data_IF_380614561496
#
_entry.id   IF_380614561496
#
_cell.length_a   1.000
_cell.length_b   1.000
_cell.length_c   1.000
_cell.angle_alpha   90.00
_cell.angle_beta   90.00
_cell.angle_gamma   90.00
#
_symmetry.space_group_name_H-M   'P 1'
#
loop_
_entity.id
_entity.type
_entity.pdbx_description
1 polymer ?
#
# COMPACT_ATOMS: atom_id res chain seq x y z
N UNK A 1 -57.25 -28.88 -12.94
CA UNK A 1 -56.48 -27.67 -12.09
C UNK A 1 -55.61 -26.72 -13.22
N UNK A 2 -56.38 -25.87 -13.13
CA UNK A 2 -55.36 -24.49 -13.91
C UNK A 2 -54.51 -24.01 -13.61
N UNK A 3 -53.79 -23.60 -14.66
CA UNK A 3 -52.22 -23.38 -15.06
C UNK A 3 -51.80 -22.43 -13.66
N UNK A 4 -53.03 -21.79 -12.62
CA UNK A 4 -52.51 -20.63 -11.80
C UNK A 4 -52.36 -20.87 -10.42
N UNK A 5 -52.39 -22.16 -10.49
CA UNK A 5 -51.81 -22.30 -8.92
C UNK A 5 -50.18 -22.82 -9.10
N UNK A 6 -49.91 -22.24 -9.84
CA UNK A 6 -48.07 -22.49 -9.42
C UNK A 6 -47.68 -21.79 -8.23
N UNK A 7 -46.81 -21.74 -7.65
CA UNK A 7 -46.51 -20.82 -6.37
C UNK A 7 -45.59 -20.01 -6.78
N UNK A 8 -45.90 -18.43 -6.29
CA UNK A 8 -45.10 -17.46 -7.25
C UNK A 8 -43.79 -17.74 -5.93
N UNK A 9 -42.75 -18.50 -6.23
CA UNK A 9 -41.15 -18.65 -5.87
C UNK A 9 -41.25 -16.97 -5.43
N UNK A 10 -41.34 -16.77 -3.93
CA UNK A 10 -41.33 -15.34 -2.84
C UNK A 10 -39.22 -15.37 -3.23
N UNK A 11 -38.77 -15.06 -4.37
CA UNK A 11 -37.53 -14.86 -3.96
C UNK A 11 -37.04 -14.00 -2.94
N UNK A 12 -36.89 -14.37 -1.78
CA UNK A 12 -36.50 -13.75 -0.41
C UNK A 12 -35.11 -13.25 -0.90
N UNK A 13 -34.91 -12.03 -0.82
CA UNK A 13 -33.55 -11.25 -0.80
C UNK A 13 -32.45 -11.87 0.15
N UNK A 14 -31.40 -12.42 -0.24
CA UNK A 14 -30.60 -13.20 0.00
C UNK A 14 -29.93 -11.63 1.84
N UNK A 15 -29.81 -12.73 2.63
CA UNK A 15 -29.22 -11.89 3.74
C UNK A 15 -28.15 -11.38 3.76
N UNK A 16 -27.79 -10.01 3.97
CA UNK A 16 -26.42 -9.33 3.59
C UNK A 16 -25.37 -9.39 5.05
N UNK A 17 -24.22 -10.12 4.92
CA UNK A 17 -22.98 -10.48 6.13
C UNK A 17 -22.88 -8.98 6.26
N UNK A 18 -22.64 -8.67 7.95
CA UNK A 18 -21.96 -7.84 8.68
C UNK A 18 -23.28 -6.58 8.77
N UNK A 19 -24.09 -6.65 8.66
CA UNK A 19 -25.09 -5.69 8.97
C UNK A 19 -25.01 -4.54 8.54
N UNK A 20 -24.53 -4.11 7.21
CA UNK A 20 -23.84 -3.27 6.23
C UNK A 20 -25.25 -2.23 6.25
N UNK A 21 -24.84 -0.92 6.31
CA UNK A 21 -25.97 0.15 6.81
C UNK A 21 -25.88 1.32 4.93
N UNK A 22 -27.06 0.85 4.62
CA UNK A 22 -26.92 1.79 3.67
C UNK A 22 -26.18 2.97 3.69
N UNK A 23 -25.57 3.57 2.35
CA UNK A 23 -24.44 4.50 2.09
C UNK A 23 -25.01 5.60 2.28
N UNK A 24 -26.36 5.61 2.01
CA UNK A 24 -27.46 7.01 1.71
C UNK A 24 -27.57 7.72 2.92
N UNK A 25 -27.63 6.09 4.27
CA UNK A 25 -27.92 6.96 5.38
C UNK A 25 -27.16 6.48 6.35
N UNK A 26 -25.48 7.15 5.30
CA UNK A 26 -24.42 7.39 6.60
C UNK A 26 -24.22 8.53 7.33
N UNK A 27 -23.77 7.95 8.65
CA UNK A 27 -23.92 9.19 9.78
C UNK A 27 -22.45 8.83 10.29
N UNK A 28 -21.18 9.80 10.57
CA UNK A 28 -19.93 9.38 10.99
C UNK A 28 -19.70 8.75 12.25
N UNK A 29 -21.03 8.88 13.48
CA UNK A 29 -21.16 7.85 15.01
C UNK A 29 -21.61 6.43 14.14
N UNK A 30 -22.11 6.12 13.69
CA UNK A 30 -22.90 4.82 13.34
C UNK A 30 -23.37 4.32 11.70
N UNK A 31 -22.27 3.77 11.21
CA UNK A 31 -21.85 3.27 10.06
C UNK A 31 -21.86 2.17 10.20
N UNK A 32 -21.38 0.46 9.29
CA UNK A 32 -21.18 0.37 8.77
C UNK A 32 -20.84 -0.31 7.74
N UNK A 33 -19.70 -0.50 6.95
CA UNK A 33 -19.57 -1.62 5.62
C UNK A 33 -18.61 -2.63 5.44
N UNK A 34 -19.11 -3.36 4.30
CA UNK A 34 -18.12 -3.82 4.07
C UNK A 34 -17.36 -3.41 2.76
N UNK A 35 -16.45 -2.77 2.98
CA UNK A 35 -15.41 -2.34 1.56
C UNK A 35 -14.17 -2.99 1.04
N UNK A 36 -14.46 -2.97 -0.49
CA UNK A 36 -13.41 -3.53 -1.05
C UNK A 36 -11.71 -1.87 -1.29
N UNK A 37 -10.92 -1.97 -0.51
CA UNK A 37 -10.11 -0.60 -0.84
C UNK A 37 -9.37 -0.69 -1.72
N UNK A 38 -9.34 0.11 -2.78
CA UNK A 38 -8.45 -0.26 -4.14
C UNK A 38 -6.71 0.18 -3.50
N UNK A 39 -6.11 -0.59 -3.17
CA UNK A 39 -4.06 -0.42 -3.10
C UNK A 39 -3.45 -0.59 -4.45
N UNK A 40 -2.92 0.44 -4.73
CA UNK A 40 -2.22 0.78 -5.42
C UNK A 40 -0.87 -0.53 -5.60
N UNK A 41 -0.56 -1.36 -4.48
CA UNK A 41 0.74 -2.12 -4.13
C UNK A 41 0.11 -3.71 -4.71
N UNK A 42 -1.58 -3.54 -4.60
CA UNK A 42 -1.64 -4.75 -5.06
C UNK A 42 -2.08 -4.97 -6.66
N UNK A 43 -2.45 -3.82 -7.32
CA UNK A 43 -2.34 -3.97 -8.75
C UNK A 43 -1.18 -4.28 -9.22
N UNK A 44 -0.14 -3.43 -8.93
CA UNK A 44 1.55 -4.12 -9.00
C UNK A 44 1.59 -5.84 -8.98
N UNK A 45 1.44 -6.47 -7.82
CA UNK A 45 2.04 -7.62 -7.63
C UNK A 45 0.30 -8.49 -8.37
N UNK A 46 -0.97 -8.02 -8.63
CA UNK A 46 -1.76 -8.60 -9.48
C UNK A 46 -1.32 -8.56 -11.64
N UNK A 47 -0.80 -7.46 -11.79
CA UNK A 47 -0.34 -7.48 -12.99
C UNK A 47 1.30 -8.04 -13.18
N UNK A 48 1.71 -8.30 -12.49
CA UNK A 48 3.24 -9.05 -12.11
C UNK A 48 2.51 -10.96 -12.41
N UNK A 49 1.67 -10.98 -11.03
CA UNK A 49 0.79 -12.56 -10.47
C UNK A 49 -0.01 -12.96 -12.41
N UNK A 50 -0.64 -12.28 -12.90
CA UNK A 50 -1.33 -12.42 -13.73
C UNK A 50 -0.48 -12.84 -15.42
N UNK A 51 0.76 -12.20 -15.21
CA UNK A 51 1.86 -12.10 -15.98
C UNK A 51 2.64 -13.43 -16.12
N UNK A 52 3.41 -13.91 -14.79
CA UNK A 52 3.35 -14.87 -14.27
C UNK A 52 2.87 -16.34 -14.50
N UNK A 53 1.13 -16.07 -14.28
CA UNK A 53 0.14 -16.88 -14.36
C UNK A 53 -0.38 -17.32 -16.38
N UNK A 54 0.25 -16.61 -16.51
CA UNK A 54 0.12 -16.40 -18.22
C UNK A 54 1.66 -17.72 -18.80
N UNK A 55 2.46 -18.62 -18.02
CA UNK A 55 2.99 -19.38 -18.06
C UNK A 55 3.29 -20.45 -17.74
N UNK A 56 2.08 -20.81 -16.58
CA UNK A 56 1.70 -22.32 -16.42
C UNK A 56 0.24 -22.14 -16.59
N UNK A 57 -0.36 -23.24 -17.77
CA UNK A 57 -1.73 -23.57 -18.15
C UNK A 57 -2.22 -24.01 -16.82
N UNK A 58 -3.17 -23.36 -16.42
CA UNK A 58 -4.42 -23.49 -15.58
C UNK A 58 -5.59 -23.33 -16.76
N UNK A 59 -6.45 -24.77 -17.56
CA UNK A 59 -7.46 -24.49 -17.77
C UNK A 59 -8.69 -25.00 -16.54
N UNK A 60 -9.84 -25.50 -16.93
CA UNK A 60 -10.91 -24.62 -18.15
C UNK A 60 -11.92 -23.98 -16.99
N UNK A 61 -12.62 -22.81 -17.26
CA UNK A 61 -13.73 -22.08 -16.35
C UNK A 61 -13.33 -21.45 -15.11
N UNK A 62 -12.15 -20.36 -14.81
CA UNK A 62 -12.78 -19.90 -13.91
C UNK A 62 -14.21 -18.96 -13.61
N UNK A 63 -15.25 -19.34 -12.87
CA UNK A 63 -16.82 -19.15 -12.93
C UNK A 63 -16.48 -17.26 -12.89
N UNK A 64 -15.68 -16.50 -13.45
CA UNK A 64 -15.47 -15.10 -13.19
C UNK A 64 -14.27 -14.89 -13.63
N UNK A 65 -13.96 -13.45 -13.55
CA UNK A 65 -12.85 -12.57 -14.50
C UNK A 65 -11.92 -11.58 -13.20
N UNK A 66 -10.80 -12.26 -12.22
CA UNK A 66 -10.09 -11.69 -11.49
C UNK A 66 -9.46 -10.51 -12.06
N UNK A 67 -8.90 -10.63 -13.54
CA UNK A 67 -8.26 -9.42 -13.99
C UNK A 67 -9.29 -8.22 -14.32
N UNK A 68 -10.59 -7.97 -14.05
CA UNK A 68 -11.23 -6.97 -14.07
C UNK A 68 -10.82 -5.64 -13.11
N UNK A 69 -10.61 -4.62 -13.76
CA UNK A 69 -10.16 -3.55 -12.98
C UNK A 69 -11.20 -2.88 -11.91
N UNK A 70 -11.13 -2.88 -10.85
CA UNK A 70 -12.47 -2.51 -9.53
C UNK A 70 -11.80 -0.59 -9.60
N UNK A 71 -10.70 -0.34 -10.28
CA UNK A 71 -10.23 1.13 -10.63
C UNK A 71 -11.09 1.93 -11.47
N UNK A 72 -11.44 0.71 -12.58
CA UNK A 72 -11.79 0.93 -13.97
C UNK A 72 -13.40 0.92 -13.97
N UNK A 73 -13.85 -0.33 -13.55
CA UNK A 73 -15.26 -1.20 -13.68
C UNK A 73 -15.68 -1.20 -12.89
N UNK A 74 -15.62 -0.36 -11.62
CA UNK A 74 -16.63 -1.21 -10.64
C UNK A 74 -18.14 -1.71 -10.35
N UNK A 75 -18.15 -1.56 -11.43
CA UNK A 75 -19.66 -1.97 -11.54
C UNK A 75 -19.89 -3.46 -11.47
N UNK A 76 -18.21 -4.16 -12.06
CA UNK A 76 -18.37 -5.32 -12.52
C UNK A 76 -18.02 -6.04 -11.50
N UNK A 77 -17.92 -5.68 -10.41
CA UNK A 77 -17.20 -6.58 -8.73
C UNK A 77 -18.28 -7.85 -8.87
N UNK A 78 -19.01 -8.22 -9.30
CA UNK A 78 -20.07 -9.40 -9.17
C UNK A 78 -19.28 -10.32 -10.61
N UNK A 79 -18.76 -10.03 -11.52
CA UNK A 79 -17.65 -10.72 -12.44
C UNK A 79 -16.91 -10.99 -12.29
N UNK A 80 -16.42 -10.97 -11.34
CA UNK A 80 -15.00 -11.62 -10.87
C UNK A 80 -14.95 -12.88 -10.44
N UNK A 81 -13.77 -13.16 -9.81
CA UNK A 81 -13.78 -14.50 -9.21
C UNK A 81 -14.17 -14.68 -7.68
N UNK A 82 -13.56 -13.17 -7.32
CA UNK A 82 -13.79 -13.04 -6.23
C UNK A 82 -13.74 -11.47 -5.19
N UNK A 83 -13.84 -11.30 -4.28
CA UNK A 83 -13.75 -9.58 -3.46
C UNK A 83 -12.74 -9.29 -2.24
N UNK A 84 -11.96 -9.40 -1.92
CA UNK A 84 -11.37 -9.17 -0.61
C UNK A 84 -11.43 -7.61 0.05
N UNK A 85 -12.06 -7.93 1.25
CA UNK A 85 -12.93 -6.13 2.10
C UNK A 85 -12.95 -6.28 3.45
N UNK A 86 -12.84 -5.31 3.60
CA UNK A 86 -12.51 -4.99 5.08
C UNK A 86 -13.95 -4.85 5.51
N UNK A 87 -14.10 -4.96 6.48
CA UNK A 87 -15.54 -4.96 7.50
C UNK A 87 -15.17 -4.02 8.57
N UNK A 88 -16.07 -2.47 8.70
CA UNK A 88 -15.67 -1.10 8.66
C UNK A 88 -16.86 -0.83 9.32
N UNK A 89 -16.52 0.21 10.81
CA UNK A 89 -17.33 0.71 11.84
C UNK A 89 -16.54 2.18 11.80
N UNK A 90 -17.33 2.93 12.72
CA UNK A 90 -16.95 4.06 13.03
C UNK A 90 -15.78 4.07 13.94
N UNK A 91 -15.57 2.55 14.63
CA UNK A 91 -14.55 2.59 15.77
C UNK A 91 -13.34 2.09 14.99
N UNK A 92 -13.76 0.68 13.93
CA UNK A 92 -12.58 0.54 13.28
C UNK A 92 -12.71 0.77 11.84
N UNK A 93 -12.11 1.96 11.44
CA UNK A 93 -12.09 2.33 10.03
C UNK A 93 -10.59 2.12 9.40
N UNK A 94 -9.52 1.09 9.61
CA UNK A 94 -8.49 0.91 9.38
C UNK A 94 -8.96 -0.32 7.80
N UNK A 95 -8.41 0.37 6.46
CA UNK A 95 -8.01 -0.46 5.72
C UNK A 95 -7.17 -0.67 4.76
N UNK A 96 -6.66 -1.00 3.77
CA UNK A 96 -5.60 -1.42 2.87
C UNK A 96 -5.39 -0.15 1.72
N UNK A 97 -6.19 -0.27 1.15
CA UNK A 97 -5.84 1.07 0.93
C UNK A 97 -6.79 2.32 1.47
N UNK A 98 -6.29 3.55 0.70
CA UNK A 98 -7.27 4.66 0.66
C UNK A 98 -8.20 5.66 0.31
N UNK A 99 -9.04 4.40 -0.30
CA UNK A 99 -10.65 4.27 -1.02
C UNK A 99 -10.70 2.84 -1.52
N UNK A 100 -12.00 3.33 -2.21
CA UNK A 100 -13.19 2.12 -2.72
C UNK A 100 -14.30 2.15 -3.01
N UNK A 101 -14.70 0.76 -2.86
CA UNK A 101 -15.67 0.35 -3.63
C UNK A 101 -16.82 -0.05 -1.83
N UNK A 102 -18.15 0.27 -1.95
CA UNK A 102 -18.67 -0.12 -0.70
C UNK A 102 -19.28 -1.32 -1.26
N UNK A 103 -19.75 -2.73 -0.88
CA UNK A 103 -19.86 -3.69 -1.22
C UNK A 103 -20.91 -4.32 -0.53
N UNK A 104 -22.12 -4.41 -1.06
CA UNK A 104 -23.40 -5.69 -0.32
C UNK A 104 -22.84 -6.76 -0.71
N UNK A 105 -22.74 -7.71 0.01
CA UNK A 105 -22.74 -9.45 -0.13
C UNK A 105 -23.32 -10.28 0.67
N UNK A 106 -23.97 -11.00 -0.19
CA UNK A 106 -24.92 -11.71 0.65
C UNK A 106 -23.60 -13.03 1.56
N UNK A 107 -24.81 -13.41 2.38
CA UNK A 107 -23.75 -13.99 3.60
C UNK A 107 -23.08 -15.23 2.71
N UNK A 108 -24.26 -15.96 1.96
CA UNK A 108 -23.50 -16.99 1.36
C UNK A 108 -22.50 -17.25 0.41
N UNK A 109 -22.00 -15.65 -0.20
CA UNK A 109 -21.36 -15.50 -0.88
C UNK A 109 -19.68 -15.34 0.43
N UNK A 110 -19.56 -15.64 1.65
CA UNK A 110 -18.81 -15.44 2.27
C UNK A 110 -18.11 -16.54 2.60
N UNK A 111 -16.45 -16.71 2.24
CA UNK A 111 -15.75 -18.08 2.25
C UNK A 111 -14.54 -17.81 3.10
N UNK A 112 -14.27 -16.70 3.65
CA UNK A 112 -13.67 -16.60 4.78
C UNK A 112 -13.09 -14.92 5.38
N UNK A 113 -12.86 -14.92 7.26
CA UNK A 113 -13.04 -13.85 7.80
C UNK A 113 -12.07 -14.13 8.31
N UNK A 114 -11.47 -12.76 8.29
CA UNK A 114 -9.78 -12.92 9.87
C UNK A 114 -9.73 -11.35 9.85
N UNK A 115 -9.19 -11.66 11.41
CA UNK A 115 -8.72 -10.23 12.20
C UNK A 115 -7.83 -9.51 11.66
N UNK A 116 -7.17 -10.24 10.97
CA UNK A 116 -5.64 -9.92 9.69
C UNK A 116 -5.67 -10.51 8.40
N UNK A 117 -4.85 -9.70 7.46
CA UNK A 117 -4.35 -10.76 6.08
C UNK A 117 -4.98 -12.07 6.16
N UNK A 118 -5.50 -12.81 5.70
CA UNK A 118 -5.16 -14.29 5.45
C UNK A 118 -4.82 -15.09 4.23
N UNK A 119 -3.83 -13.74 3.60
CA UNK A 119 -3.40 -13.95 2.04
C UNK A 119 -4.11 -14.89 1.19
N UNK A 120 -5.06 -14.71 0.92
CA UNK A 120 -6.26 -15.13 0.26
C UNK A 120 -6.33 -15.82 -1.22
N UNK A 121 -6.54 -16.68 -2.06
CA UNK A 121 -5.84 -17.18 -3.03
C UNK A 121 -7.21 -16.50 -3.69
N UNK A 122 -7.19 -15.27 -4.31
CA UNK A 122 -8.43 -14.64 -5.07
C UNK A 122 -8.80 -14.65 -6.47
N UNK A 123 -7.66 -15.53 -7.00
CA UNK A 123 -8.02 -15.70 -8.54
C UNK A 123 -8.60 -16.98 -8.89
N UNK A 124 -8.90 -17.80 -7.77
CA UNK A 124 -8.91 -19.34 -7.85
C UNK A 124 -10.32 -19.66 -6.81
N UNK A 125 -11.54 -20.15 -6.97
CA UNK A 125 -12.48 -20.40 -6.58
C UNK A 125 -12.30 -21.40 -5.89
N UNK A 126 -12.19 -22.79 -6.70
CA UNK A 126 -11.93 -23.72 -5.54
C UNK A 126 -10.39 -23.82 -4.99
N UNK A 127 -9.99 -23.05 -4.81
CA UNK A 127 -8.50 -23.22 -3.68
C UNK A 127 -9.10 -21.86 -2.44
N UNK A 128 -9.75 -20.78 -3.04
CA UNK A 128 -10.66 -20.19 -1.79
C UNK A 128 -11.64 -20.71 -1.28
N UNK A 129 -12.44 -21.51 -1.69
CA UNK A 129 -13.16 -22.41 -0.94
C UNK A 129 -12.49 -23.52 0.07
N UNK A 130 -11.73 -24.13 -0.48
CA UNK A 130 -10.60 -24.94 0.18
C UNK A 130 -9.81 -24.07 1.44
N UNK A 131 -9.22 -23.13 0.96
CA UNK A 131 -8.68 -21.94 1.99
C UNK A 131 -10.28 -21.75 2.96
N UNK A 132 -11.14 -21.66 3.01
CA UNK A 132 -12.56 -21.06 3.40
C UNK A 132 -12.53 -22.20 4.60
N UNK A 133 -12.77 -23.35 4.08
CA UNK A 133 -12.86 -24.75 4.96
C UNK A 133 -12.26 -24.28 6.31
N UNK A 134 -10.64 -24.13 6.20
CA UNK A 134 -9.77 -23.94 6.93
C UNK A 134 -10.18 -22.90 8.06
N UNK A 135 -10.06 -21.99 7.47
CA UNK A 135 -10.25 -20.43 8.19
C UNK A 135 -11.42 -19.99 9.24
N UNK A 136 -12.87 -20.56 8.03
CA UNK A 136 -13.68 -20.56 9.01
C UNK A 136 -14.30 -18.70 8.40
N UNK A 137 -15.74 -18.74 8.70
CA UNK A 137 -16.48 -17.84 8.86
C UNK A 137 -16.92 -17.33 10.69
N UNK A 138 -16.21 -16.45 10.92
CA UNK A 138 -16.27 -15.80 11.94
C UNK A 138 -17.43 -14.52 12.44
N UNK A 139 -18.47 -14.22 13.19
CA UNK A 139 -18.71 -13.35 13.21
C UNK A 139 -18.81 -11.83 13.26
N UNK A 140 -19.63 -11.22 12.60
CA UNK A 140 -19.00 -9.79 12.37
C UNK A 140 -18.75 -9.11 13.46
N UNK A 141 -19.40 -8.99 14.67
CA UNK A 141 -18.88 -8.30 15.74
C UNK A 141 -17.80 -8.95 16.39
N UNK A 142 -17.82 -10.30 16.27
CA UNK A 142 -16.50 -10.78 16.89
C UNK A 142 -15.58 -10.53 16.00
N UNK A 143 -15.49 -10.27 14.97
CA UNK A 143 -14.69 -10.20 13.47
C UNK A 143 -13.64 -8.58 14.15
N UNK A 144 -14.45 -7.55 14.71
CA UNK A 144 -14.72 -6.28 14.96
C UNK A 144 -13.41 -6.23 16.27
N UNK A 145 -14.01 -6.94 17.19
CA UNK A 145 -13.69 -7.03 18.42
C UNK A 145 -12.29 -7.57 18.78
N UNK A 146 -12.24 -8.34 17.15
CA UNK A 146 -10.35 -8.98 17.05
C UNK A 146 -9.98 -7.87 16.38
N UNK A 147 -10.00 -6.50 15.93
CA UNK A 147 -9.16 -6.09 14.97
C UNK A 147 -8.95 -4.71 15.81
N UNK A 148 -7.95 -3.86 15.12
CA UNK A 148 -7.83 -2.42 16.35
C UNK A 148 -8.15 -1.70 15.55
N UNK A 149 -8.19 -0.37 15.70
CA UNK A 149 -8.46 1.17 14.48
C UNK A 149 -7.50 0.81 13.48
N UNK A 150 -6.45 0.55 13.69
CA UNK A 150 -5.03 0.83 12.65
C UNK A 150 -4.67 -0.55 12.04
N UNK A 151 -5.32 -1.20 11.92
CA UNK A 151 -5.23 -2.91 11.36
C UNK A 151 -6.41 -2.95 10.54
N UNK A 152 -6.14 -3.33 9.37
CA UNK A 152 -7.40 -3.95 8.52
C UNK A 152 -7.77 -5.33 8.91
N UNK A 153 -9.04 -5.64 9.27
CA UNK A 153 -9.57 -6.98 9.09
C UNK A 153 -9.52 -7.62 6.98
N UNK A 154 -9.66 -9.03 7.51
CA UNK A 154 -9.68 -9.42 5.88
C UNK A 154 -11.27 -10.16 5.40
N UNK A 155 -12.65 -9.95 4.91
CA UNK A 155 -13.59 -10.73 4.80
C UNK A 155 -13.36 -10.93 3.35
N UNK A 156 -13.37 -12.39 2.95
CA UNK A 156 -13.36 -12.50 1.25
C UNK A 156 -14.78 -13.35 0.88
N UNK A 157 -15.39 -12.80 -0.04
CA UNK A 157 -16.52 -13.05 -0.29
C UNK A 157 -16.27 -13.64 -2.11
N UNK A 158 -16.41 -14.65 -2.81
CA UNK A 158 -17.21 -14.99 -3.76
C UNK A 158 -17.73 -13.93 -4.67
N UNK A 159 -17.90 -13.60 -5.94
CA UNK A 159 -17.92 -12.35 -6.51
C UNK A 159 -19.86 -12.62 -7.05
N UNK A 160 -19.51 -14.35 -7.23
CA UNK A 160 -20.92 -14.61 -7.53
C UNK A 160 -20.73 -15.94 -6.66
N UNK A 161 -22.38 -16.41 -6.30
CA UNK A 161 -22.38 -17.76 -5.29
C UNK A 161 -23.79 -17.75 -5.28
N UNK A 162 -23.99 -19.34 -6.19
CA UNK A 162 -25.63 -19.89 -5.68
C UNK A 162 -26.86 -18.65 -6.81
N UNK A 163 -26.33 -17.84 -7.99
CA UNK A 163 -27.45 -16.77 -8.41
C UNK A 163 -27.40 -15.82 -7.82
N UNK A 164 -26.25 -15.38 -6.52
CA UNK A 164 -26.35 -14.68 -5.87
C UNK A 164 -24.91 -13.09 -5.65
N UNK A 165 -24.59 -12.12 -6.27
CA UNK A 165 -23.61 -11.80 -6.92
C UNK A 165 -23.51 -10.29 -5.84
N UNK A 166 -22.20 -10.62 -5.50
CA UNK A 166 -21.70 -8.95 -5.11
C UNK A 166 -21.94 -7.71 -6.08
N UNK A 167 -22.60 -6.59 -4.98
CA UNK A 167 -23.38 -5.22 -5.83
C UNK A 167 -22.26 -4.38 -5.09
N UNK A 168 -21.43 -3.04 -5.97
CA UNK A 168 -21.29 -2.10 -5.81
C UNK A 168 -22.32 -0.60 -5.41
N UNK A 169 -22.77 -0.62 -4.01
CA UNK A 169 -23.51 0.32 -3.17
C UNK A 169 -23.31 1.02 -2.88
N UNK A 170 -22.01 1.86 -3.11
CA UNK A 170 -21.76 2.87 -2.62
C UNK A 170 -19.87 3.20 -2.89
N UNK A 171 -19.24 4.51 -2.49
CA UNK A 171 -17.88 4.78 -2.54
C UNK A 171 -17.43 5.22 -1.50
N UNK A 172 -16.00 4.78 -0.93
CA UNK A 172 -15.64 5.93 0.00
C UNK A 172 -14.23 6.31 -0.55
N UNK A 173 -13.53 7.37 0.21
CA UNK A 173 -12.53 7.78 0.32
C UNK A 173 -12.07 8.48 1.68
N UNK A 174 -10.69 8.26 2.23
CA UNK A 174 -9.88 8.53 3.48
C UNK A 174 -10.08 10.00 3.58
N UNK A 175 -10.20 10.51 5.07
CA UNK A 175 -9.92 12.14 5.02
C UNK A 175 -9.05 12.17 6.36
N UNK A 176 -8.42 13.57 5.88
CA UNK A 176 -7.56 13.73 6.96
C UNK A 176 -8.07 14.19 8.22
N UNK A 177 -7.73 14.54 9.52
CA UNK A 177 -8.66 15.28 10.58
C UNK A 177 -9.17 16.52 10.14
N UNK A 178 -8.78 17.18 9.03
CA UNK A 178 -9.14 18.52 8.77
C UNK A 178 -9.87 18.26 7.38
N UNK A 179 -10.36 17.20 7.09
CA UNK A 179 -11.46 16.69 5.99
C UNK A 179 -10.68 16.63 4.28
N UNK A 180 -9.50 16.71 4.50
CA UNK A 180 -9.01 16.84 3.27
C UNK A 180 -8.35 15.37 2.72
N UNK A 181 -8.55 14.94 1.22
CA UNK A 181 -8.81 13.53 1.20
C UNK A 181 -7.02 12.84 0.85
N UNK A 182 -6.81 11.78 1.78
CA UNK A 182 -5.72 11.08 2.07
C UNK A 182 -4.73 11.02 0.93
N UNK A 183 -5.43 10.74 -0.49
CA UNK A 183 -5.20 10.89 -1.98
C UNK A 183 -5.98 11.38 -2.92
N UNK A 184 -6.03 12.47 -3.30
CA UNK A 184 -6.97 13.22 -3.88
C UNK A 184 -7.11 12.58 -5.19
N UNK A 185 -5.96 11.98 -6.09
CA UNK A 185 -6.25 11.26 -7.14
C UNK A 185 -7.41 9.82 -7.59
N UNK A 186 -7.03 9.20 -6.28
CA UNK A 186 -8.39 8.11 -5.97
C UNK A 186 -9.49 8.68 -5.50
N UNK A 187 -9.78 9.99 -4.29
CA UNK A 187 -10.93 10.34 -4.13
C UNK A 187 -11.68 10.75 -5.51
N UNK A 188 -10.93 12.00 -6.38
CA UNK A 188 -11.72 12.23 -7.79
C UNK A 188 -11.85 11.08 -8.31
N UNK A 189 -11.29 9.81 -8.51
CA UNK A 189 -12.02 8.96 -9.32
C UNK A 189 -13.06 8.43 -8.46
N UNK A 190 -13.12 8.25 -7.52
CA UNK A 190 -14.25 7.43 -6.63
C UNK A 190 -15.56 8.71 -6.57
N UNK A 191 -15.40 9.87 -7.00
CA UNK A 191 -16.05 10.76 -7.25
C UNK A 191 -16.65 10.65 -8.75
N UNK A 192 -16.04 10.43 -9.72
CA UNK A 192 -16.13 10.05 -10.98
C UNK A 192 -17.01 8.84 -11.28
N UNK A 193 -16.48 7.89 -10.39
CA UNK A 193 -17.75 6.91 -10.27
C UNK A 193 -19.15 6.85 -9.89
N UNK A 194 -19.20 7.38 -8.08
CA UNK A 194 -20.28 7.59 -7.83
C UNK A 194 -21.24 8.75 -8.81
N UNK A 195 -20.92 9.55 -9.61
CA UNK A 195 -21.49 10.59 -10.47
C UNK A 195 -21.85 9.64 -11.43
N UNK A 196 -21.20 8.70 -12.24
CA UNK A 196 -21.52 8.29 -12.86
C UNK A 196 -22.28 6.60 -12.89
N UNK A 197 -22.65 6.18 -11.84
CA UNK A 197 -23.64 4.76 -11.61
C UNK A 197 -24.50 5.33 -10.77
N UNK A 198 -24.73 6.97 -9.94
CA UNK A 198 -25.59 7.53 -9.60
C UNK A 198 -25.66 6.74 -7.98
N UNK A 199 -24.32 6.49 -7.57
CA UNK A 199 -24.54 5.68 -6.71
C UNK A 199 -23.70 6.93 -4.79
N UNK A 200 -23.97 6.53 -4.01
CA UNK A 200 -23.72 7.52 -2.53
C UNK A 200 -22.11 7.26 -2.47
N UNK A 201 -21.44 8.55 -1.81
CA UNK A 201 -20.01 8.42 -2.04
C UNK A 201 -19.97 8.86 -0.52
N UNK A 202 -19.38 8.13 0.56
CA UNK A 202 -18.97 8.72 1.88
C UNK A 202 -17.43 9.19 2.16
N UNK A 203 -17.17 10.12 3.09
CA UNK A 203 -15.84 10.32 3.69
C UNK A 203 -15.33 9.53 4.85
N UNK A 204 -14.74 8.80 5.07
CA UNK A 204 -14.35 7.83 6.32
C UNK A 204 -13.15 8.74 6.64
N UNK A 205 -12.60 8.85 8.00
CA UNK A 205 -11.70 9.19 8.62
C UNK A 205 -10.64 8.10 8.42
N UNK A 206 -9.13 8.86 8.63
CA UNK A 206 -7.94 8.18 8.58
C UNK A 206 -7.51 7.84 9.78
N UNK A 207 -7.43 6.21 10.36
CA UNK A 207 -7.07 6.41 11.77
C UNK A 207 -5.87 6.92 12.00
N UNK A 208 -5.08 6.13 10.76
CA UNK A 208 -3.67 6.71 11.18
C UNK A 208 -2.93 8.24 10.52
N UNK A 209 -4.16 9.22 11.11
CA UNK A 209 -3.67 10.19 11.19
C UNK A 209 -3.26 11.10 12.37
N UNK A 210 -1.87 11.22 12.34
CA UNK A 210 -2.02 12.01 13.92
C UNK A 210 -3.67 12.73 14.25
N UNK A 211 -3.61 12.13 15.40
CA UNK A 211 -4.52 13.19 16.36
C UNK A 211 -4.39 14.33 16.22
N UNK A 212 -5.25 15.71 16.87
CA UNK A 212 -4.71 17.00 16.54
C UNK A 212 -3.92 16.94 18.15
N UNK A 213 -4.11 16.22 18.83
CA UNK A 213 -3.54 15.65 20.43
C UNK A 213 -2.21 14.94 20.47
N UNK A 214 -1.39 15.36 21.60
CA UNK A 214 -0.22 14.66 20.97
C UNK A 214 -0.79 13.54 22.49
N UNK A 215 0.01 12.16 21.84
CA UNK A 215 -0.11 11.24 22.58
C UNK A 215 0.41 10.12 22.26
N UNK A 216 0.13 8.94 23.03
CA UNK A 216 0.94 7.41 23.02
C UNK A 216 0.01 7.01 23.08
N UNK A 217 0.09 5.70 21.86
CA UNK A 217 -0.70 4.39 21.42
C UNK A 217 0.01 3.44 22.07
N UNK A 218 -0.67 2.48 22.38
CA UNK A 218 0.22 0.83 22.60
C UNK A 218 -1.21 0.03 21.75
N UNK A 219 -0.16 -0.73 21.32
CA UNK A 219 -1.45 -2.09 20.47
C UNK A 219 -0.41 -3.54 20.44
N UNK A 220 -1.53 -4.47 20.68
CA UNK A 220 -0.68 -5.83 20.77
C UNK A 220 -1.48 -7.04 19.79
N UNK A 221 -0.34 -7.16 19.01
CA UNK A 221 -1.25 -7.50 17.48
C UNK A 221 -1.79 -9.19 18.39
N UNK A 222 -3.06 -9.46 18.12
CA UNK A 222 -3.74 -10.68 18.25
C UNK A 222 -3.03 -11.89 18.21
N UNK A 223 -2.03 -13.03 19.12
CA UNK A 223 -1.88 -14.15 18.76
C UNK A 223 -0.09 -13.77 19.00
N UNK A 224 0.32 -12.74 18.31
CA UNK A 224 1.60 -12.57 18.50
C UNK A 224 1.86 -12.32 19.97
N UNK A 225 3.03 -12.09 20.80
CA UNK A 225 3.05 -10.97 22.12
C UNK A 225 3.94 -9.72 21.92
N UNK A 226 3.76 -9.35 20.74
CA UNK A 226 4.49 -8.60 20.04
C UNK A 226 3.55 -6.67 20.15
N UNK A 227 3.74 -6.22 20.58
CA UNK A 227 3.85 -4.50 20.96
C UNK A 227 4.05 -3.41 19.91
N UNK A 228 2.90 -3.06 19.62
CA UNK A 228 3.29 -1.54 18.64
C UNK A 228 3.11 -0.52 19.64
N UNK A 229 4.09 0.73 19.61
CA UNK A 229 4.36 1.87 20.44
C UNK A 229 4.34 2.64 18.97
N UNK A 230 3.24 3.52 19.46
CA UNK A 230 2.93 4.78 18.15
C UNK A 230 3.10 6.04 19.32
N UNK A 231 3.51 6.91 18.54
CA UNK A 231 3.42 8.58 19.44
C UNK A 231 3.25 9.64 18.17
N UNK A 232 1.73 9.94 18.62
CA UNK A 232 1.45 11.20 18.17
C UNK A 232 1.82 12.08 18.24
N UNK A 233 2.88 13.12 17.68
CA UNK A 233 3.38 14.23 18.44
C UNK A 233 3.19 15.56 17.23
N UNK A 234 2.96 16.60 17.66
CA UNK A 234 2.64 17.59 16.49
C UNK A 234 2.31 17.41 14.97
N UNK A 235 1.22 16.89 14.99
CA UNK A 235 0.71 16.23 13.85
C UNK A 235 1.33 14.84 13.13
N UNK A 236 2.43 14.40 13.55
CA UNK A 236 3.30 13.05 13.08
C UNK A 236 2.62 12.05 13.49
N UNK A 237 3.10 10.80 13.13
CA UNK A 237 2.93 9.64 13.86
C UNK A 237 3.89 8.95 13.76
N UNK A 238 4.67 8.94 14.98
CA UNK A 238 6.42 8.04 14.87
C UNK A 238 5.84 6.62 15.19
N UNK A 239 6.20 5.82 14.60
CA UNK A 239 6.28 4.51 15.07
C UNK A 239 8.04 4.06 15.59
N UNK A 240 7.54 3.93 16.90
CA UNK A 240 8.44 3.41 18.26
C UNK A 240 9.20 2.24 18.04
N UNK A 241 7.92 1.22 17.69
CA UNK A 241 8.45 -0.63 17.65
C UNK A 241 7.06 -0.65 17.19
N UNK A 242 7.33 -1.20 15.80
CA UNK A 242 6.35 -1.13 14.95
C UNK A 242 6.24 -3.04 14.80
N UNK A 243 5.41 -4.15 14.50
CA UNK A 243 5.50 -4.86 14.12
C UNK A 243 6.52 -5.68 13.10
N UNK A 244 7.12 -6.19 13.49
CA UNK A 244 8.23 -6.96 12.62
C UNK A 244 7.66 -7.86 11.14
N UNK A 245 6.86 -7.16 10.34
CA UNK A 245 6.13 -7.84 9.45
C UNK A 245 7.50 -7.86 7.95
N UNK A 246 8.29 -8.42 7.79
CA UNK A 246 8.79 -9.16 6.90
C UNK A 246 9.52 -8.61 5.74
N UNK A 247 9.56 -7.01 5.93
CA UNK A 247 9.93 -6.13 5.12
C UNK A 247 11.15 -5.22 5.89
N UNK A 248 11.55 -5.21 7.17
CA UNK A 248 12.53 -4.70 7.84
C UNK A 248 12.34 -2.79 7.70
N UNK A 249 11.63 -2.52 7.22
CA UNK A 249 10.76 -1.32 7.31
C UNK A 249 9.71 -0.43 8.00
N UNK A 250 9.24 -1.75 9.04
CA UNK A 250 8.10 -1.35 9.84
C UNK A 250 8.44 -0.60 10.92
N UNK A 251 9.24 -0.57 11.78
CA UNK A 251 10.47 -0.06 12.60
C UNK A 251 11.08 1.39 12.32
N UNK A 252 10.81 2.21 13.08
CA UNK A 252 11.50 3.77 13.34
C UNK A 252 10.91 4.58 11.78
N UNK A 253 9.67 4.28 11.39
CA UNK A 253 9.12 5.37 10.45
C UNK A 253 8.40 6.19 11.27
N UNK A 254 7.91 7.80 10.61
CA UNK A 254 7.11 8.70 10.69
C UNK A 254 5.66 8.56 9.87
N UNK A 255 4.97 8.94 10.05
CA UNK A 255 3.64 9.44 8.96
C UNK A 255 4.03 11.18 9.04
N UNK A 256 4.23 11.48 8.11
CA UNK A 256 3.88 13.09 7.30
C UNK A 256 2.68 13.36 7.66
N UNK A 257 2.53 14.46 8.09
CA UNK A 257 1.35 15.20 8.65
C UNK A 257 0.34 15.27 8.37
N UNK A 258 0.50 15.65 6.68
CA UNK A 258 -0.24 16.14 5.64
C UNK A 258 -0.61 14.87 4.40
N UNK A 259 0.06 13.79 4.76
CA UNK A 259 0.48 13.16 3.12
C UNK A 259 0.24 11.60 3.73
N UNK A 260 0.26 11.53 4.97
CA UNK A 260 0.42 9.85 5.80
C UNK A 260 1.50 8.94 5.45
N UNK A 261 2.31 10.02 4.64
CA UNK A 261 3.21 8.55 3.71
C UNK A 261 4.36 8.90 4.92
N UNK A 262 4.86 7.19 4.85
CA UNK A 262 5.94 7.41 5.69
C UNK A 262 7.11 7.21 5.20
N UNK A 263 8.27 7.83 6.18
CA UNK A 263 9.41 8.42 5.71
C UNK A 263 10.35 8.37 7.17
N UNK A 264 11.52 7.86 6.70
CA UNK A 264 12.37 8.21 7.82
C UNK A 264 12.47 9.23 8.80
N UNK A 265 12.04 9.50 10.04
CA UNK A 265 12.25 10.62 11.26
C UNK A 265 13.56 10.61 11.06
N UNK A 266 14.14 12.31 11.11
CA UNK A 266 15.11 12.50 11.85
C UNK A 266 15.62 12.54 13.07
N UNK A 267 16.71 12.38 13.56
CA UNK A 267 17.21 11.86 15.03
C UNK A 267 16.24 12.82 15.47
N UNK A 268 16.75 13.92 15.70
CA UNK A 268 16.24 15.13 16.38
C UNK A 268 14.46 14.52 16.79
N UNK A 269 13.63 14.60 15.38
CA UNK A 269 12.54 14.60 15.72
C UNK A 269 12.37 13.05 16.09
N UNK A 270 12.97 12.06 16.00
CA UNK A 270 12.51 10.47 16.51
C UNK A 270 12.63 10.53 18.08
N UNK A 271 14.29 11.07 18.43
CA UNK A 271 14.20 11.84 20.07
C UNK A 271 13.57 12.26 20.50
N UNK A 272 12.73 13.09 20.36
CA UNK A 272 11.70 14.44 20.94
C UNK A 272 10.68 13.47 21.27
N UNK A 273 10.42 12.41 19.93
CA UNK A 273 9.13 11.51 20.61
C UNK A 273 9.58 10.36 21.86
N UNK A 274 10.53 9.95 21.13
CA UNK A 274 10.80 9.05 22.73
C UNK A 274 10.75 9.56 23.64
N UNK A 275 11.30 10.97 23.92
CA UNK A 275 11.03 12.01 25.41
C UNK A 275 9.90 12.33 25.31
N UNK A 276 9.02 12.43 24.78
CA UNK A 276 7.60 12.22 25.06
C UNK A 276 7.31 11.65 25.67
N UNK A 277 7.40 10.00 24.85
CA UNK A 277 6.68 8.92 25.52
C UNK A 277 7.16 8.90 27.09
N UNK A 278 8.18 8.89 27.04
CA UNK A 278 9.09 8.39 28.89
C UNK A 278 8.37 9.93 29.40
N UNK A 279 8.29 10.99 29.43
CA UNK A 279 7.46 11.95 30.06
C UNK A 279 5.94 11.76 30.08
N UNK A 280 5.50 11.60 29.32
CA UNK A 280 3.79 10.36 29.65
C UNK A 280 4.30 9.18 30.59
N UNK A 281 4.98 8.70 31.03
CA UNK A 281 5.23 7.41 31.76
C UNK A 281 4.73 6.27 31.07
N UNK A 282 5.24 6.48 29.71
CA UNK A 282 4.56 5.49 28.88
C UNK A 282 5.31 4.69 28.52
N UNK A 283 6.87 4.77 28.69
CA UNK A 283 8.31 4.34 27.95
C UNK A 283 8.69 4.26 29.35
N UNK A 284 9.72 3.72 29.68
CA UNK A 284 10.59 3.31 30.81
C UNK A 284 12.14 4.05 29.86
N UNK A 285 12.72 4.34 30.94
CA UNK A 285 14.48 4.93 30.97
C UNK A 285 15.20 3.83 29.68
N UNK A 286 14.79 2.84 30.15
CA UNK A 286 15.62 1.54 29.63
C UNK A 286 15.12 1.05 28.54
N UNK A 287 13.91 0.99 28.40
CA UNK A 287 13.26 0.62 26.91
C UNK A 287 13.55 1.95 26.29
N UNK A 288 13.80 3.23 26.38
CA UNK A 288 14.04 4.60 25.47
C UNK A 288 15.46 4.46 25.03
N UNK A 289 16.64 4.03 26.21
CA UNK A 289 17.93 3.89 25.52
C UNK A 289 17.98 2.50 24.52
N UNK A 290 16.99 1.62 24.50
CA UNK A 290 16.93 0.01 23.69
C UNK A 290 16.82 0.66 22.59
N UNK A 291 15.25 1.77 22.45
CA UNK A 291 14.73 2.05 20.92
C UNK A 291 15.74 2.95 20.51
N UNK A 292 15.90 4.10 21.29
CA UNK A 292 16.67 4.76 20.59
C UNK A 292 18.27 4.07 19.86
N UNK A 293 18.77 3.18 20.84
CA UNK A 293 20.20 2.32 19.85
C UNK A 293 19.82 1.12 18.78
N UNK A 294 18.11 0.95 18.59
CA UNK A 294 18.26 0.17 17.30
C UNK A 294 17.54 1.46 16.31
N UNK A 295 17.06 2.42 16.96
CA UNK A 295 16.66 3.17 15.79
C UNK A 295 18.23 3.72 14.78
N UNK A 296 19.41 4.19 15.71
CA UNK A 296 20.81 4.67 15.52
C UNK A 296 21.17 3.73 14.58
N UNK A 297 21.31 2.24 15.20
CA UNK A 297 21.25 0.99 13.64
C UNK A 297 20.74 1.19 12.44
N UNK A 298 19.41 1.27 12.72
CA UNK A 298 18.62 1.20 11.57
C UNK A 298 18.69 2.90 10.64
N UNK A 299 19.27 3.81 11.32
CA UNK A 299 19.77 5.03 10.58
C UNK A 299 20.96 4.83 9.68
N UNK A 300 21.74 3.96 10.63
CA UNK A 300 23.53 3.90 9.86
C UNK A 300 23.00 2.84 8.46
N UNK A 301 22.59 1.64 9.29
CA UNK A 301 21.96 0.77 8.01
C UNK A 301 21.51 1.22 6.40
N UNK A 302 20.28 2.23 6.65
CA UNK A 302 19.23 2.29 5.74
C UNK A 302 20.63 3.46 5.07
N UNK A 303 21.61 4.22 5.77
CA UNK A 303 22.64 5.08 5.05
C UNK A 303 23.60 4.04 4.73
N UNK A 304 23.62 3.25 4.25
CA UNK A 304 24.89 2.67 4.09
C UNK A 304 24.05 1.87 2.76
N UNK A 305 25.77 2.02 1.78
CA UNK A 305 25.19 1.31 0.00
C UNK A 305 25.56 -0.53 0.23
N UNK A 306 24.15 -1.20 0.60
CA UNK A 306 24.29 -2.60 0.94
C UNK A 306 24.03 -3.42 -0.62
N UNK A 307 24.66 -4.10 -0.95
CA UNK A 307 24.19 -4.93 -1.99
C UNK A 307 23.20 -6.25 -1.71
N UNK A 308 22.13 -6.26 -2.67
CA UNK A 308 21.76 -7.39 -2.58
C UNK A 308 21.65 -8.51 -3.52
N UNK A 309 20.95 -9.84 -3.63
CA UNK A 309 21.31 -10.45 -4.56
C UNK A 309 20.29 -11.48 -4.22
N UNK A 310 19.49 -11.90 -5.54
CA UNK A 310 18.50 -12.61 -5.63
C UNK A 310 18.55 -14.32 -5.08
N UNK A 311 17.36 -15.19 -5.08
CA UNK A 311 17.41 -16.16 -4.39
C UNK A 311 18.38 -16.82 -4.92
N UNK A 312 18.54 -16.66 -6.42
CA UNK A 312 20.33 -17.40 -6.91
C UNK A 312 21.47 -17.45 -6.77
N UNK A 313 21.48 -16.38 -5.85
CA UNK A 313 22.76 -15.40 -5.59
C UNK A 313 23.52 -14.78 -6.23
N UNK A 314 22.41 -14.35 -7.33
CA UNK A 314 23.35 -13.41 -8.72
C UNK A 314 23.13 -11.88 -7.75
N UNK A 315 24.07 -10.81 -8.61
CA UNK A 315 23.58 -9.61 -7.96
C UNK A 315 22.56 -9.10 -8.61
N UNK A 316 21.38 -8.28 -7.79
CA UNK A 316 20.26 -7.86 -8.30
C UNK A 316 20.19 -6.48 -8.06
N UNK A 317 20.89 -5.78 -6.95
CA UNK A 317 21.06 -4.81 -7.04
C UNK A 317 21.55 -3.88 -5.67
N UNK A 318 22.44 -2.25 -5.62
CA UNK A 318 22.63 -1.80 -4.27
C UNK A 318 21.96 -0.86 -4.18
N UNK A 319 21.36 -0.72 -2.92
CA UNK A 319 20.28 0.34 -2.42
C UNK A 319 20.87 0.75 -1.04
N UNK A 320 20.66 2.56 -0.98
CA UNK A 320 20.32 3.18 0.31
C UNK A 320 19.44 4.30 0.37
N UNK A 321 19.30 4.93 1.59
CA UNK A 321 18.67 6.47 1.75
C UNK A 321 19.49 7.28 1.65
N UNK A 322 18.84 8.57 1.77
CA UNK A 322 19.39 9.58 1.82
C UNK A 322 18.58 10.65 2.81
N UNK A 323 19.18 11.56 3.67
CA UNK A 323 17.84 12.77 4.20
C UNK A 323 17.42 11.93 4.92
N UNK A 324 16.37 12.75 5.19
CA UNK A 324 14.74 12.44 6.31
C UNK A 324 13.33 13.17 5.82
N UNK A 325 12.41 12.59 6.19
CA UNK A 325 11.01 13.41 6.18
C UNK A 325 10.87 13.78 5.03
N UNK A 326 10.26 14.50 4.73
CA UNK A 326 10.24 15.19 2.56
C UNK A 326 11.09 15.22 1.94
N UNK A 327 12.53 15.06 2.47
CA UNK A 327 14.01 15.22 2.11
C UNK A 327 14.68 13.99 1.70
N UNK A 328 14.03 12.58 2.26
CA UNK A 328 14.39 11.96 2.03
C UNK A 328 14.68 10.91 0.64
N UNK A 329 15.97 10.90 0.06
CA UNK A 329 15.90 10.19 -0.44
C UNK A 329 16.62 8.79 -0.98
N UNK A 330 15.55 8.14 -2.03
CA UNK A 330 16.51 6.49 -2.25
C UNK A 330 17.39 6.65 -3.23
N UNK A 331 18.42 6.12 -3.31
CA UNK A 331 19.60 5.85 -3.99
C UNK A 331 19.94 4.36 -4.43
N UNK A 332 19.63 3.76 -6.05
CA UNK A 332 19.24 2.77 -5.98
C UNK A 332 20.37 2.70 -7.30
N UNK A 333 21.16 1.18 -7.48
CA UNK A 333 21.70 0.54 -8.69
C UNK A 333 21.37 -0.52 -9.00
N UNK A 334 20.85 -0.94 -10.33
CA UNK A 334 20.57 -2.09 -10.46
C UNK A 334 21.15 -2.80 -11.28
N UNK A 335 21.14 -4.29 -11.15
CA UNK A 335 21.76 -5.46 -12.14
C UNK A 335 22.41 -5.18 -13.69
N UNK A 336 21.01 -3.91 -13.94
CA UNK A 336 20.94 -3.66 -15.44
C UNK A 336 21.78 -2.39 -15.85
N UNK A 337 22.76 -1.93 -14.85
CA UNK A 337 23.13 -0.62 -14.91
C UNK A 337 22.27 0.89 -14.74
N UNK A 338 21.20 0.25 -14.54
CA UNK A 338 20.22 1.34 -13.79
C UNK A 338 20.81 2.05 -12.34
N UNK A 339 21.38 3.39 -12.62
CA UNK A 339 21.39 3.63 -11.78
C UNK A 339 20.50 5.28 -11.27
N UNK A 340 20.30 5.52 -10.08
CA UNK A 340 18.81 6.22 -9.98
C UNK A 340 18.84 6.93 -8.48
N UNK A 341 18.75 8.22 -8.67
CA UNK A 341 18.37 8.77 -6.94
C UNK A 341 17.08 9.54 -7.27
N UNK A 342 16.18 9.35 -6.22
CA UNK A 342 14.67 9.74 -6.43
C UNK A 342 14.18 10.62 -4.63
N UNK A 343 13.10 11.15 -4.84
CA UNK A 343 12.76 11.43 -3.46
C UNK A 343 11.94 10.43 -3.40
N UNK A 344 11.81 10.00 -2.19
CA UNK A 344 10.59 8.56 -1.59
C UNK A 344 9.65 9.60 -1.60
N UNK A 345 9.40 10.21 -1.36
CA UNK A 345 7.89 11.01 -1.71
C UNK A 345 7.06 11.01 -2.29
N UNK A 346 7.56 11.62 -3.40
CA UNK A 346 7.69 12.03 -4.35
C UNK A 346 7.20 10.85 -5.61
N UNK A 347 8.30 9.51 -5.25
CA UNK A 347 8.13 8.35 -6.15
C UNK A 347 6.90 7.65 -5.55
N UNK A 348 7.07 7.54 -4.45
CA UNK A 348 5.54 7.31 -3.90
C UNK A 348 4.37 7.94 -4.28
N UNK A 349 4.03 8.71 -4.65
CA UNK A 349 3.22 9.89 -4.59
C UNK A 349 2.61 9.61 -6.55
N UNK A 350 4.13 9.37 -7.22
CA UNK A 350 3.37 8.91 -8.83
C UNK A 350 3.21 7.52 -8.97
N UNK A 351 3.77 7.14 -8.38
CA UNK A 351 3.42 5.24 -8.52
C UNK A 351 1.92 5.28 -8.04
N UNK A 352 1.53 5.91 -7.16
CA UNK A 352 -0.14 6.04 -6.55
C UNK A 352 -0.64 6.64 -7.87
N UNK A 353 -0.44 7.45 -8.64
CA UNK A 353 -0.82 8.60 -9.42
C UNK A 353 -0.90 7.42 -10.79
N UNK A 354 0.02 6.68 -11.19
CA UNK A 354 -0.03 6.24 -12.40
C UNK A 354 -0.62 4.76 -12.43
N UNK A 355 -1.16 4.72 -10.98
CA UNK A 355 -2.41 3.10 -11.03
C UNK A 355 -3.69 3.81 -11.25
N UNK A 356 -3.99 4.88 -11.07
CA UNK A 356 -5.02 5.93 -11.49
C UNK A 356 -5.16 6.56 -12.68
N UNK A 357 -3.92 6.67 -13.52
CA UNK A 357 -4.44 6.96 -14.65
C UNK A 357 -2.98 6.57 -15.82
N UNK A 358 -3.39 5.78 -16.72
CA UNK A 358 -2.64 5.09 -17.78
C UNK A 358 -1.71 5.97 -18.46
N UNK A 359 -2.29 7.80 -18.79
CA UNK A 359 -1.82 8.44 -19.02
C UNK A 359 -0.24 9.21 -18.57
N UNK A 360 -0.19 9.06 -16.88
CA UNK A 360 1.09 9.66 -16.48
C UNK A 360 1.53 8.62 -16.48
N UNK A 361 2.15 7.39 -16.93
CA UNK A 361 3.27 6.51 -17.75
C UNK A 361 3.98 7.67 -18.54
N UNK A 362 3.78 8.61 -19.34
CA UNK A 362 4.47 9.35 -19.76
C UNK A 362 5.06 10.71 -19.24
N UNK A 363 4.66 10.82 -17.75
CA UNK A 363 5.75 11.86 -16.91
C UNK A 363 6.83 11.28 -16.68
N UNK A 364 7.86 12.19 -16.97
CA UNK A 364 9.05 11.72 -17.32
C UNK A 364 9.98 10.89 -16.09
N UNK A 365 10.87 10.42 -16.23
CA UNK A 365 11.40 9.55 -14.49
C UNK A 365 11.27 10.89 -13.30
N UNK A 366 10.56 10.77 -12.33
CA UNK A 366 10.86 11.36 -11.26
C UNK A 366 12.55 11.04 -10.71
N UNK A 367 13.02 9.86 -11.14
CA UNK A 367 14.39 9.60 -10.51
C UNK A 367 14.96 10.53 -11.50
N UNK A 368 16.25 10.81 -11.56
CA UNK A 368 17.61 11.56 -11.54
C UNK A 368 18.90 10.20 -11.83
N UNK A 369 19.35 10.19 -13.12
CA UNK A 369 20.55 9.16 -12.88
C UNK A 369 21.74 9.88 -12.25
N UNK A 370 22.22 8.52 -11.52
CA UNK A 370 23.21 9.17 -10.71
C UNK A 370 24.29 9.69 -12.03
N UNK A 371 25.65 10.59 -11.62
CA UNK A 371 26.55 10.70 -12.08
C UNK A 371 27.45 9.26 -12.08
N UNK A 372 28.24 8.99 -13.22
CA UNK A 372 29.24 7.72 -13.05
C UNK A 372 29.99 8.31 -11.93
N UNK A 373 30.50 9.43 -11.44
CA UNK A 373 31.40 9.17 -10.13
C UNK A 373 30.62 8.72 -9.03
N UNK A 374 29.49 9.53 -8.60
CA UNK A 374 28.70 9.15 -7.68
C UNK A 374 28.06 7.71 -7.69
N UNK A 375 27.80 7.33 -9.06
CA UNK A 375 27.86 5.56 -8.68
C UNK A 375 28.79 4.69 -8.54
N UNK A 376 29.99 5.12 -8.83
CA UNK A 376 31.58 4.40 -8.62
C UNK A 376 32.05 4.61 -7.35
N UNK A 377 31.72 5.63 -6.42
CA UNK A 377 31.60 5.74 -5.31
C UNK A 377 30.64 4.83 -4.29
N UNK A 378 29.16 4.60 -5.05
CA UNK A 378 28.17 3.85 -4.13
C UNK A 378 28.52 2.42 -4.49
N UNK A 379 28.91 1.68 -5.62
CA UNK A 379 29.42 0.69 -5.62
C UNK A 379 30.89 0.63 -4.78
N UNK A 380 31.82 0.94 -4.43
CA UNK A 380 33.33 0.90 -3.86
C UNK A 380 33.06 1.04 -2.47
N UNK A 381 31.86 1.34 -1.62
CA UNK A 381 31.46 1.66 -0.83
C UNK A 381 30.46 0.01 -0.29
N UNK A 382 29.90 -0.50 -1.39
CA UNK A 382 29.39 -1.63 -1.23
C UNK A 382 30.15 -2.57 -1.30
N UNK A 383 31.13 -2.84 -2.37
CA UNK A 383 32.32 -4.09 -2.34
C UNK A 383 33.31 -4.05 -1.15
N UNK A 384 33.41 -2.89 -0.39
CA UNK A 384 34.61 -2.72 0.81
C UNK A 384 33.73 -3.26 2.09
N UNK A 385 32.60 -3.68 1.76
CA UNK A 385 31.68 -4.68 3.07
C UNK A 385 31.41 -6.07 2.47
N UNK A 386 31.50 -6.45 1.25
CA UNK A 386 31.31 -7.64 1.07
C UNK A 386 32.56 -8.90 1.61
N UNK A 387 32.39 -9.95 1.25
CA UNK A 387 33.25 -11.07 1.29
C UNK A 387 34.36 -10.95 0.13
N UNK A 388 35.47 -11.57 -0.19
CA UNK A 388 36.39 -11.06 -0.82
C UNK A 388 35.67 -12.26 -2.33
N UNK A 389 34.82 -13.35 -2.15
CA UNK A 389 34.36 -13.73 -3.28
C UNK A 389 33.37 -12.87 -3.96
N UNK A 390 32.56 -12.19 -3.21
CA UNK A 390 31.59 -11.44 -3.58
C UNK A 390 32.36 -10.29 -4.09
N UNK A 391 32.88 -9.58 -3.74
CA UNK A 391 33.32 -8.31 -3.77
C UNK A 391 34.20 -8.41 -5.34
N UNK A 392 34.86 -9.48 -5.66
CA UNK A 392 35.25 -9.66 -7.01
C UNK A 392 33.99 -9.84 -8.17
N UNK A 393 32.76 -10.77 -7.78
CA UNK A 393 32.29 -10.68 -8.90
C UNK A 393 31.14 -9.12 -9.04
N UNK A 394 30.92 -8.58 -7.99
CA UNK A 394 31.10 -7.23 -8.28
C UNK A 394 31.61 -6.38 -8.53
N UNK A 395 32.58 -6.50 -9.19
CA UNK A 395 33.80 -5.96 -9.06
C UNK A 395 33.94 -5.92 -11.06
N UNK A 396 33.56 -7.35 -11.14
CA UNK A 396 33.35 -7.69 -12.34
C UNK A 396 32.32 -7.23 -12.97
N UNK A 397 31.41 -7.32 -12.52
CA UNK A 397 29.90 -6.57 -12.73
C UNK A 397 29.60 -4.82 -13.02
N UNK A 398 30.39 -4.75 -12.02
CA UNK A 398 30.41 -3.28 -12.17
C UNK A 398 31.46 -2.45 -13.67
N UNK A 399 32.65 -3.23 -14.03
CA UNK A 399 33.23 -3.36 -15.12
C UNK A 399 32.86 -3.30 -16.56
N UNK A 400 31.74 -4.61 -16.02
CA UNK A 400 30.93 -5.21 -17.75
C UNK A 400 29.82 -3.84 -17.32
N UNK A 401 29.28 -3.42 -16.51
CA UNK A 401 28.00 -2.31 -16.71
C UNK A 401 28.52 -0.84 -16.59
N UNK A 402 30.01 -0.28 -16.87
CA UNK A 402 30.17 1.02 -16.33
C UNK A 402 29.98 1.65 -17.69
N UNK A 403 30.33 1.49 -18.87
CA UNK A 403 29.25 1.89 -20.11
C UNK A 403 27.99 2.50 -20.29
N UNK A 404 27.09 1.12 -19.53
CA UNK A 404 25.37 1.52 -19.56
C UNK A 404 25.34 3.07 -18.13
N UNK A 405 26.35 2.82 -17.29
CA UNK A 405 25.87 3.86 -16.52
C UNK A 405 26.04 5.01 -17.15
N UNK A 406 27.02 5.48 -17.70
CA UNK A 406 27.91 6.51 -18.58
C UNK A 406 26.61 6.97 -19.19
N UNK A 407 26.20 5.53 -20.64
CA UNK A 407 25.26 6.31 -21.36
C UNK A 407 24.11 6.62 -20.91
N UNK A 408 23.48 6.17 -19.83
CA UNK A 408 22.34 6.73 -19.73
C UNK A 408 22.09 8.17 -18.46
N UNK A 409 23.64 7.93 -17.72
CA UNK A 409 23.43 9.75 -17.18
C UNK A 409 23.57 10.28 -18.61
N UNK A 410 24.67 10.50 -19.69
CA UNK A 410 24.35 11.21 -20.97
C UNK A 410 23.54 11.88 -21.51
N UNK A 411 22.62 10.63 -21.65
CA UNK A 411 21.26 10.67 -22.33
C UNK A 411 20.36 11.58 -21.71
N UNK A 412 20.14 11.88 -20.59
CA UNK A 412 19.79 12.55 -19.45
C UNK A 412 19.86 13.90 -19.31
N UNK A 413 21.49 14.32 -19.46
CA UNK A 413 21.88 15.60 -19.53
C UNK A 413 22.08 15.86 -20.99
N UNK A 414 21.85 15.23 -21.87
CA UNK A 414 21.75 16.05 -23.39
C UNK A 414 20.31 16.34 -23.15
N UNK A 415 19.06 14.99 -23.25
CA UNK A 415 17.59 15.33 -22.73
C UNK A 415 17.42 16.94 -22.08
N UNK A 416 17.94 16.78 -21.17
CA UNK A 416 17.44 18.44 -19.94
C UNK A 416 18.55 19.51 -21.14
N UNK A 417 19.56 19.51 -21.51
CA UNK A 417 20.13 20.50 -22.31
C UNK A 417 19.02 20.86 -23.56
N UNK A 418 18.62 19.63 -24.29
CA UNK A 418 17.54 20.13 -25.38
C UNK A 418 16.39 20.85 -24.76
N UNK A 419 15.50 20.27 -23.95
CA UNK A 419 14.82 21.04 -23.24
C UNK A 419 14.79 22.69 -22.80
N UNK A 420 16.02 23.12 -22.35
CA UNK A 420 16.73 24.03 -21.67
C UNK A 420 17.14 25.00 -23.10
N UNK A 421 17.39 24.60 -24.51
CA UNK A 421 17.58 25.23 -25.63
C UNK A 421 16.12 25.36 -26.17
N UNK A 422 15.58 24.53 -26.07
CA UNK A 422 13.96 24.74 -26.59
C UNK A 422 13.48 26.10 -26.16
N UNK A 423 13.59 26.22 -24.93
CA UNK A 423 13.02 27.86 -23.63
C UNK A 423 13.59 28.84 -24.28
N UNK A 424 14.95 28.74 -24.09
CA UNK A 424 15.85 29.42 -25.06
C UNK A 424 15.43 30.19 -26.64
N UNK A 425 15.00 29.64 -27.40
CA UNK A 425 15.02 29.91 -28.86
C UNK A 425 13.43 30.18 -28.45
N UNK A 426 12.68 29.95 -27.93
CA UNK A 426 10.91 31.02 -27.76
C UNK A 426 11.22 32.02 -27.23
N UNK A 427 12.13 32.57 -26.50
CA UNK A 427 12.69 33.71 -26.23
C UNK A 427 13.66 34.66 -27.31
N UNK A 428 14.24 34.22 -27.89
CA UNK A 428 14.51 34.58 -29.33
C UNK A 428 13.96 35.06 -30.52
N UNK A 429 12.56 34.17 -30.54
CA UNK A 429 11.75 34.82 -31.79
C UNK A 429 10.20 35.43 -31.15
N UNK A 430 10.84 36.46 -30.09
CA UNK A 430 9.66 37.09 -29.62
C UNK A 430 10.52 38.92 -29.13
N UNK A 431 11.51 38.78 -30.22
CA UNK A 431 12.07 41.05 -29.79
C UNK A 431 12.35 40.82 -31.34
#
# INVERSE_FOLDING_TARGET
MSEKDRPIEQYHQPRLWGETTDPKEHSPKHFRYLVHAINPFAKIGAMAGCALDSMEGFGPEASGDQSISMYKQPERIGDRVSASMSLIDQDHTATWGSGGLIIDAPEENIVITSGADASARNNNRDLLIKQGHICGIIDPNELLNRTSQYAHNEVVALAEHEGHQLQTVGFFYKVTPKGEPVNHHLAQAMHMHADRLQLPIVEIPEPRCADSENKVHRTIRHGKEEESIIVSLDGYNFYLRGFDDTSGCSTYSMLDKDSLQACFASPCQFKKAVEFAVGMGELSDEDAQHILSGYEEADLQRKTPTAYYDKYGNFEKIEYFEGYGSEEYYISIRKTGHSARGNTIDARRFYRALLCDDQLATAGPIESPLSPADAEFVIKEAIGKLDPARAVELEKWHEDHKSVIERVWRDRVQSASRLSGQFAVRYHSIL
#
